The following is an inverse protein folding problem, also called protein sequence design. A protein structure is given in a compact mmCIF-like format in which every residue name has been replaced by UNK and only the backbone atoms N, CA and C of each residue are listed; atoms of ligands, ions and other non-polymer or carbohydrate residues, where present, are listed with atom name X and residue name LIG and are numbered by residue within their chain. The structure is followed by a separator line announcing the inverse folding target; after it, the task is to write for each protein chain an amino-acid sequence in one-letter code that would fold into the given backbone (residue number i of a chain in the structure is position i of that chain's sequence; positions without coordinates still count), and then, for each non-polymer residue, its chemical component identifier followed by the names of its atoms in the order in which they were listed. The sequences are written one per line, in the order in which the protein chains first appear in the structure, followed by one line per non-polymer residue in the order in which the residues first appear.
data_IF_202476204014
#
_entry.id   IF_202476204014
#
_cell.length_a   1.000
_cell.length_b   1.000
_cell.length_c   1.000
_cell.angle_alpha   90.00
_cell.angle_beta   90.00
_cell.angle_gamma   90.00
#
_symmetry.space_group_name_H-M   'P 1'
#
loop_
_entity.id
_entity.type
_entity.pdbx_description
1 polymer ?
#
# COMPACT_ATOMS: atom_id res chain seq x y z
N UNK A 1 -2.08 17.95 -4.01
CA UNK A 1 -1.56 16.69 -5.02
C UNK A 1 -0.85 15.46 -3.80
N UNK A 2 -1.37 14.27 -3.96
CA UNK A 2 -0.63 13.52 -3.37
C UNK A 2 0.41 12.89 -3.49
N UNK A 3 1.47 12.93 -2.57
CA UNK A 3 2.62 12.40 -2.56
C UNK A 3 2.93 11.34 -2.76
N UNK A 4 4.09 10.46 -3.16
CA UNK A 4 4.43 9.16 -3.75
C UNK A 4 6.43 9.07 -3.90
N UNK A 5 7.13 8.58 -2.55
CA UNK A 5 8.52 7.89 -2.21
C UNK A 5 8.90 6.97 -3.12
N UNK A 6 9.73 6.79 -3.65
CA UNK A 6 10.05 5.65 -4.49
C UNK A 6 11.47 5.57 -3.68
N UNK A 7 11.06 4.08 -3.44
CA UNK A 7 12.80 3.36 -2.93
C UNK A 7 13.39 2.63 -3.59
N UNK A 8 13.87 2.48 -4.88
CA UNK A 8 14.38 1.56 -6.36
C UNK A 8 15.98 2.17 -6.03
N UNK A 9 16.52 1.16 -6.09
CA UNK A 9 18.14 1.26 -6.50
C UNK A 9 18.77 1.64 -7.64
N UNK A 10 18.15 0.47 -8.65
CA UNK A 10 18.16 1.04 -10.21
C UNK A 10 17.72 1.97 -10.59
N UNK A 11 18.76 2.65 -10.67
CA UNK A 11 18.42 4.62 -11.41
C UNK A 11 17.63 4.75 -12.67
N UNK A 12 17.63 3.27 -13.55
CA UNK A 12 17.09 3.52 -14.94
C UNK A 12 15.23 2.85 -14.32
N UNK A 13 15.07 2.09 -13.49
CA UNK A 13 13.58 1.94 -13.17
C UNK A 13 12.81 2.86 -12.08
N UNK A 14 14.06 3.54 -11.58
CA UNK A 14 13.42 4.90 -10.55
C UNK A 14 13.01 5.93 -11.41
N UNK A 15 14.20 6.12 -12.44
CA UNK A 15 13.23 7.39 -13.21
C UNK A 15 12.34 7.37 -14.17
N UNK A 16 12.30 6.09 -14.52
CA UNK A 16 10.73 5.33 -15.23
C UNK A 16 9.54 6.21 -14.38
N UNK A 17 9.74 5.21 -13.30
CA UNK A 17 8.34 5.56 -12.48
C UNK A 17 8.15 6.72 -12.44
N UNK A 18 9.64 7.77 -11.37
CA UNK A 18 9.28 9.16 -11.33
C UNK A 18 8.40 9.96 -12.35
N UNK A 19 9.01 9.33 -13.93
CA UNK A 19 8.06 9.74 -15.05
C UNK A 19 6.44 9.75 -14.93
N UNK A 20 6.69 8.44 -15.10
CA UNK A 20 5.07 7.64 -15.15
C UNK A 20 4.22 8.58 -13.93
N UNK A 21 4.62 8.61 -12.85
CA UNK A 21 3.53 8.96 -11.73
C UNK A 21 3.41 10.06 -11.51
N UNK A 22 4.54 11.62 -11.68
CA UNK A 22 4.51 12.65 -12.15
C UNK A 22 3.75 12.86 -13.27
N UNK A 23 3.71 12.05 -14.99
CA UNK A 23 2.77 12.63 -15.36
C UNK A 23 1.43 11.59 -15.51
N UNK A 24 1.09 11.14 -14.18
CA UNK A 24 0.03 10.65 -14.20
C UNK A 24 -0.60 11.73 -12.58
N UNK A 25 -0.19 12.65 -12.43
CA UNK A 25 -0.44 14.02 -11.50
C UNK A 25 0.08 14.25 -10.04
N UNK A 26 0.89 13.38 -9.64
CA UNK A 26 1.54 12.94 -8.53
C UNK A 26 2.93 13.64 -8.14
N UNK A 27 3.03 14.02 -6.74
CA UNK A 27 4.38 15.24 -6.55
C UNK A 27 5.12 13.71 -5.53
N UNK A 28 6.48 13.70 -6.68
CA UNK A 28 7.48 12.05 -6.69
C UNK A 28 8.38 12.76 -6.39
N UNK A 29 9.19 12.18 -4.85
CA UNK A 29 10.28 11.96 -4.55
C UNK A 29 10.44 11.00 -4.89
N UNK A 30 12.17 10.77 -4.61
CA UNK A 30 12.75 9.13 -4.55
C UNK A 30 14.42 9.14 -3.59
N UNK A 31 14.60 8.17 -2.95
CA UNK A 31 15.64 7.70 -2.19
C UNK A 31 16.62 7.34 -3.03
N UNK A 32 17.98 8.23 -3.03
CA UNK A 32 19.12 7.94 -4.16
C UNK A 32 20.32 7.94 -2.37
N UNK A 33 20.11 7.75 -1.53
CA UNK A 33 21.24 7.14 -0.25
C UNK A 33 20.49 6.26 0.24
N UNK A 34 21.18 5.28 0.45
CA UNK A 34 20.19 3.72 1.04
C UNK A 34 21.11 3.72 2.85
N UNK A 35 21.48 4.97 2.79
CA UNK A 35 22.21 4.72 4.35
C UNK A 35 21.19 4.75 5.87
N UNK A 36 20.33 5.77 5.57
CA UNK A 36 19.29 5.92 6.33
C UNK A 36 17.72 5.64 6.07
N UNK A 37 17.60 4.85 5.19
CA UNK A 37 15.68 4.66 4.53
C UNK A 37 14.87 4.95 5.25
N UNK A 38 14.85 3.74 6.45
CA UNK A 38 13.61 3.72 7.15
C UNK A 38 13.90 5.06 8.02
N UNK A 39 14.67 5.87 8.17
CA UNK A 39 15.08 7.49 8.74
C UNK A 39 13.92 9.04 7.65
N UNK A 40 14.43 8.30 6.41
CA UNK A 40 14.03 8.94 5.56
C UNK A 40 12.60 8.82 5.23
N UNK A 41 12.26 7.50 4.82
CA UNK A 41 11.12 7.32 5.25
C UNK A 41 10.00 7.57 6.12
N UNK A 42 9.89 7.52 7.24
CA UNK A 42 9.54 8.32 8.08
C UNK A 42 9.52 9.38 8.04
N UNK A 43 10.24 10.40 7.99
CA UNK A 43 10.27 11.82 7.67
C UNK A 43 9.93 12.45 6.58
N UNK A 44 9.70 11.85 5.58
CA UNK A 44 9.23 11.84 4.29
C UNK A 44 8.05 12.74 3.74
N UNK A 45 6.78 12.54 5.09
CA UNK A 45 5.58 12.75 4.88
C UNK A 45 4.70 13.08 3.48
N UNK A 46 4.90 11.47 3.53
CA UNK A 46 4.56 11.16 1.66
C UNK A 46 3.29 10.37 2.29
N UNK A 47 2.20 10.35 0.76
CA UNK A 47 1.02 9.77 1.33
C UNK A 47 1.06 8.27 0.66
N UNK A 48 2.03 7.65 -0.16
CA UNK A 48 2.68 6.60 -0.43
C UNK A 48 3.96 6.38 -0.63
N UNK A 49 4.27 4.28 -0.26
CA UNK A 49 5.91 4.42 -0.87
C UNK A 49 5.47 3.33 -2.02
N UNK A 50 6.79 3.55 -2.92
CA UNK A 50 6.44 2.44 -3.34
C UNK A 50 7.81 1.59 -2.89
N UNK A 51 8.24 0.59 -2.30
CA UNK A 51 9.42 0.10 -1.66
C UNK A 51 10.11 -1.32 -2.52
N UNK A 52 10.74 -1.56 -3.13
CA UNK A 52 11.76 -2.77 -3.79
C UNK A 52 12.26 -3.77 -2.44
N UNK A 53 12.25 -4.39 -2.73
CA UNK A 53 12.38 -5.70 -1.99
C UNK A 53 13.76 -5.89 -2.08
N UNK A 54 14.26 -5.94 -2.94
CA UNK A 54 15.78 -5.83 -3.10
C UNK A 54 16.60 -4.62 -3.19
N UNK A 55 16.93 -4.25 -1.90
CA UNK A 55 17.51 -3.05 -1.83
C UNK A 55 19.35 -3.38 -1.55
N UNK A 56 20.15 -2.25 -1.70
CA UNK A 56 21.40 -2.39 -1.57
C UNK A 56 21.76 -2.51 0.32
N UNK A 57 21.78 -3.06 0.87
CA UNK A 57 22.13 -2.78 2.48
C UNK A 57 20.54 -3.23 3.69
N UNK A 58 19.71 -3.11 2.61
CA UNK A 58 18.62 -3.89 3.80
C UNK A 58 17.77 -4.56 2.67
N UNK A 59 16.90 -5.73 3.58
CA UNK A 59 15.99 -5.76 2.06
C UNK A 59 14.64 -5.64 2.51
N UNK A 60 13.98 -5.23 1.92
CA UNK A 60 12.63 -3.96 1.62
C UNK A 60 11.75 -4.75 2.58
N UNK A 61 11.39 -5.83 2.57
CA UNK A 61 10.53 -6.70 3.31
C UNK A 61 10.87 -6.51 5.05
N UNK A 62 12.15 -6.35 5.44
CA UNK A 62 12.41 -6.19 7.01
C UNK A 62 12.51 -4.98 7.10
N UNK A 63 12.98 -3.85 6.32
CA UNK A 63 12.76 -2.26 6.33
C UNK A 63 11.27 -2.29 6.41
N UNK A 64 10.35 -3.16 5.51
CA UNK A 64 8.63 -2.66 5.79
C UNK A 64 8.65 -2.63 7.15
N UNK A 65 8.58 -3.98 7.84
CA UNK A 65 8.79 -4.66 8.92
C UNK A 65 9.16 -3.45 10.37
N UNK A 66 10.20 -2.92 9.92
CA UNK A 66 10.91 -2.18 11.01
C UNK A 66 9.93 -0.44 10.76
N UNK A 67 9.55 -0.01 9.80
CA UNK A 67 8.55 1.08 9.51
C UNK A 67 7.26 1.27 9.92
N UNK A 68 6.53 -0.23 10.07
CA UNK A 68 5.38 -0.78 10.70
C UNK A 68 5.18 -0.07 12.13
N UNK A 69 6.32 -0.04 12.42
CA UNK A 69 6.61 0.11 13.80
C UNK A 69 6.33 1.49 14.50
N UNK A 70 6.26 2.44 13.66
CA UNK A 70 6.38 3.56 13.64
C UNK A 70 5.48 4.47 13.03
N UNK A 71 5.30 4.09 11.39
CA UNK A 71 3.93 4.54 10.81
C UNK A 71 3.38 3.80 10.21
N UNK A 72 2.06 4.14 9.75
CA UNK A 72 1.13 3.60 8.65
C UNK A 72 0.28 3.63 7.63
N UNK A 73 1.83 4.46 6.95
CA UNK A 73 1.85 5.11 5.46
C UNK A 73 2.07 3.93 4.63
N UNK A 74 0.92 3.60 3.67
CA UNK A 74 1.02 2.93 2.45
C UNK A 74 2.21 2.90 2.02
N UNK A 75 2.08 1.02 1.74
CA UNK A 75 3.36 0.66 1.25
C UNK A 75 3.03 -0.52 -0.14
N UNK A 76 3.31 0.00 -1.17
CA UNK A 76 2.97 -1.07 -2.28
C UNK A 76 4.37 -1.69 -2.49
N UNK A 77 4.61 -2.99 -2.38
CA UNK A 77 5.76 -3.40 -2.67
C UNK A 77 6.51 -3.49 -3.66
N UNK A 78 7.41 -3.47 -4.78
CA UNK A 78 7.34 -3.41 -5.89
C UNK A 78 8.88 -4.85 -6.05
N UNK A 79 8.70 -5.32 -7.13
CA UNK A 79 9.56 -6.82 -6.58
C UNK A 79 9.78 -7.70 -8.05
N UNK A 80 11.18 -8.04 -8.17
CA UNK A 80 11.20 -9.05 -9.35
C UNK A 80 11.36 -10.53 -8.92
N UNK A 81 10.89 -10.93 -7.68
CA UNK A 81 10.49 -12.08 -6.99
C UNK A 81 9.52 -12.93 -7.49
N UNK A 82 9.30 -13.49 -8.04
CA UNK A 82 7.74 -14.34 -8.65
C UNK A 82 7.88 -15.44 -8.01
N UNK A 83 6.73 -15.39 -6.98
CA UNK A 83 6.21 -16.73 -6.28
C UNK A 83 4.63 -16.38 -5.25
N UNK A 84 3.78 -17.14 -5.05
CA UNK A 84 2.80 -16.81 -4.71
C UNK A 84 3.32 -16.86 -2.78
N UNK A 85 4.49 -17.61 -2.65
CA UNK A 85 5.02 -17.54 -0.85
C UNK A 85 5.12 -15.99 -0.73
N UNK A 86 6.03 -15.28 -1.83
CA UNK A 86 7.19 -14.21 -1.74
C UNK A 86 5.49 -13.25 -1.36
N UNK A 87 4.86 -13.67 -2.19
CA UNK A 87 3.22 -12.28 -1.85
C UNK A 87 2.86 -13.07 -0.80
N UNK A 88 2.15 -13.71 -0.01
CA UNK A 88 1.62 -13.75 1.13
C UNK A 88 2.67 -13.08 2.35
N UNK A 89 4.35 -13.30 2.01
CA UNK A 89 5.32 -12.75 2.96
C UNK A 89 4.89 -11.03 3.00
N UNK A 90 4.78 -10.94 1.89
CA UNK A 90 5.07 -9.51 1.54
C UNK A 90 3.59 -8.57 2.38
N UNK A 91 2.52 -9.18 2.00
CA UNK A 91 1.37 -9.41 3.19
C UNK A 91 1.31 -9.13 4.25
N UNK A 92 2.11 -10.24 4.56
CA UNK A 92 2.12 -10.51 6.32
C UNK A 92 3.26 -9.33 7.04
N UNK A 93 4.50 -8.85 6.22
CA UNK A 93 4.87 -8.20 6.79
C UNK A 93 4.10 -6.39 6.68
N UNK A 94 3.14 -6.37 6.65
CA UNK A 94 2.13 -5.12 6.68
C UNK A 94 2.62 -4.59 5.14
N UNK A 95 2.73 -5.04 3.77
CA UNK A 95 2.23 -4.35 2.87
C UNK A 95 0.91 -4.15 2.61
N UNK A 96 1.05 -2.87 1.72
CA UNK A 96 -0.69 -2.55 1.52
C UNK A 96 -1.33 -2.78 0.52
N UNK A 97 -0.33 -3.26 -0.27
CA UNK A 97 -0.28 -3.83 -2.00
C UNK A 97 1.08 -4.25 -2.31
N UNK A 98 0.92 -5.58 -3.92
CA UNK A 98 2.24 -5.61 -3.93
C UNK A 98 2.30 -5.98 -5.67
N UNK A 99 3.72 -5.48 -6.35
CA UNK A 99 3.26 -6.12 -7.77
C UNK A 99 4.61 -6.33 -8.29
N UNK A 100 4.40 -7.52 -9.12
CA UNK A 100 5.90 -8.29 -9.61
C UNK A 100 6.69 -7.70 -11.17
N UNK A 101 7.70 -7.08 -10.81
CA UNK A 101 8.24 -6.96 -11.65
C UNK A 101 8.85 -8.30 -13.15
N UNK A 102 8.52 -7.80 -14.93
CA UNK A 102 8.11 -6.54 -15.36
C UNK A 102 6.41 -6.35 -14.82
N UNK A 103 6.13 -5.13 -14.33
CA UNK A 103 5.05 -4.29 -14.29
C UNK A 103 4.12 -3.88 -15.18
N UNK A 104 3.10 -3.77 -15.73
CA UNK A 104 1.93 -3.60 -16.60
C UNK A 104 1.71 -2.00 -15.82
N UNK A 105 2.70 -0.72 -16.35
CA UNK A 105 2.28 0.55 -16.12
C UNK A 105 0.62 0.65 -15.69
N UNK A 106 -0.10 0.67 -16.28
CA UNK A 106 -1.81 0.83 -16.07
C UNK A 106 -2.01 0.25 -14.45
N UNK A 107 -1.97 -1.10 -14.88
CA UNK A 107 -2.08 -1.91 -13.18
C UNK A 107 -1.28 -1.43 -11.97
N UNK A 108 -0.01 -0.58 -12.46
CA UNK A 108 0.45 -0.11 -11.03
C UNK A 108 -0.13 1.26 -10.63
N UNK A 109 -0.59 2.04 -11.70
CA UNK A 109 -1.50 3.47 -10.99
C UNK A 109 -3.20 2.73 -10.70
N UNK A 110 -3.67 1.09 -11.40
CA UNK A 110 -4.79 1.43 -11.02
C UNK A 110 -4.77 1.08 -8.92
N UNK A 111 -3.47 -0.03 -8.42
CA UNK A 111 -3.42 -0.14 -7.73
C UNK A 111 -2.92 1.32 -6.51
N UNK A 112 -2.61 2.20 -7.02
CA UNK A 112 -1.80 3.34 -6.47
C UNK A 112 -3.20 3.79 -6.52
N UNK A 113 -4.47 4.08 -7.15
CA UNK A 113 -5.25 4.58 -6.97
C UNK A 113 -6.47 4.20 -5.71
N UNK A 114 -6.83 2.95 -5.54
CA UNK A 114 -7.47 1.72 -4.93
C UNK A 114 -6.84 2.45 -3.82
N UNK A 115 -6.02 2.58 -3.60
CA UNK A 115 -4.79 2.85 -2.17
C UNK A 115 -5.50 3.99 -1.74
N UNK A 116 -5.79 5.33 -2.37
CA UNK A 116 -5.90 6.63 -2.47
C UNK A 116 -7.65 6.10 -2.12
N UNK A 117 -8.23 6.20 -2.88
CA UNK A 117 -9.54 5.90 -2.71
C UNK A 117 -9.74 5.32 -1.30
N UNK A 118 -9.20 4.05 -1.11
CA UNK A 118 -9.73 3.48 0.29
C UNK A 118 -9.03 4.56 1.46
N UNK A 119 -8.02 5.26 1.85
CA UNK A 119 -7.62 6.01 2.35
C UNK A 119 -8.73 7.91 2.75
N UNK A 120 -9.81 7.91 1.62
CA UNK A 120 -10.39 9.08 1.36
C UNK A 120 -11.63 8.59 1.55
N UNK A 121 -11.91 7.60 2.39
CA UNK A 121 -13.82 6.75 2.68
C UNK A 121 -13.63 8.33 3.50
N UNK A 122 -15.25 8.95 3.09
CA UNK A 122 -15.51 9.58 4.64
C UNK A 122 -16.23 8.56 5.63
N UNK A 123 -16.55 9.55 6.40
CA UNK A 123 -17.45 9.00 7.97
C UNK A 123 -18.64 7.76 7.76
N UNK A 124 -18.87 8.34 6.76
CA UNK A 124 -20.65 8.11 6.23
C UNK A 124 -20.15 6.64 5.57
N UNK A 125 -19.41 6.72 4.82
CA UNK A 125 -18.74 5.43 3.77
C UNK A 125 -18.39 4.66 4.68
N UNK A 126 -17.70 4.96 6.10
CA UNK A 126 -17.12 3.97 6.98
C UNK A 126 -18.09 3.45 8.04
N UNK A 127 -19.21 4.12 7.70
CA UNK A 127 -20.33 3.56 8.46
C UNK A 127 -21.26 2.47 7.86
N UNK A 128 -21.53 1.47 8.45
CA UNK A 128 -22.47 0.02 7.58
C UNK A 128 -23.27 -0.38 8.59
N UNK A 129 -24.50 0.01 8.50
CA UNK A 129 -25.59 -0.23 9.54
C UNK A 129 -25.26 -0.77 11.28
N UNK A 130 -24.84 0.74 11.09
CA UNK A 130 -24.45 1.07 12.57
C UNK A 130 -23.26 0.38 13.09
N UNK A 131 -22.39 -0.17 11.86
CA UNK A 131 -21.30 -0.93 12.55
C UNK A 131 -20.17 0.56 12.09
N UNK A 132 -19.18 1.35 12.94
CA UNK A 132 -18.00 2.00 12.46
C UNK A 132 -16.68 1.36 11.97
N UNK A 133 -16.43 1.61 10.84
CA UNK A 133 -15.12 0.85 10.23
C UNK A 133 -14.15 1.75 10.30
N UNK A 134 -13.28 1.69 10.80
CA UNK A 134 -12.10 2.08 10.76
C UNK A 134 -11.19 1.51 10.45
N UNK A 135 -10.50 1.59 8.87
CA UNK A 135 -9.32 0.87 8.50
C UNK A 135 -7.74 1.31 8.84
N UNK A 136 -7.57 2.44 9.30
CA UNK A 136 -6.35 2.99 9.71
C UNK A 136 -5.92 1.75 11.30
N UNK A 137 -7.19 1.70 12.37
CA UNK A 137 -6.95 1.15 13.33
C UNK A 137 -7.55 -0.35 13.28
N UNK A 138 -7.57 -1.01 11.91
CA UNK A 138 -7.93 -2.28 11.92
C UNK A 138 -8.98 -2.47 12.73
N UNK A 139 -10.12 -1.78 13.18
CA UNK A 139 -11.19 -2.11 14.30
C UNK A 139 -12.72 -2.05 13.40
N UNK A 140 -13.47 -2.32 13.77
CA UNK A 140 -15.23 -2.60 13.90
C UNK A 140 -15.99 -2.23 14.94
N UNK A 141 -16.27 -1.25 15.55
CA UNK A 141 -17.13 -0.54 16.51
C UNK A 141 -18.34 -0.80 16.22
N UNK A 142 -19.68 -1.82 16.64
CA UNK A 142 -20.79 -1.12 16.79
C UNK A 142 -21.21 -1.49 18.73
N UNK A 143 -22.22 -0.40 18.98
CA UNK A 143 -22.66 -0.67 20.24
C UNK A 143 -21.94 -1.10 21.35
N UNK A 144 -20.38 -0.20 21.30
CA UNK A 144 -19.40 -0.21 22.28
C UNK A 144 -18.59 -1.28 21.85
N UNK A 145 -18.99 -2.55 21.56
CA UNK A 145 -18.04 -3.35 21.26
C UNK A 145 -17.49 -3.19 20.03
N UNK A 146 -16.21 -3.57 19.97
CA UNK A 146 -14.83 -3.65 19.09
C UNK A 146 -14.64 -5.02 18.84
N UNK A 147 -14.43 -4.93 17.49
CA UNK A 147 -13.79 -6.32 17.07
C UNK A 147 -12.40 -6.00 16.04
N UNK A 148 -11.17 -6.73 16.30
CA UNK A 148 -10.24 -6.20 15.42
C UNK A 148 -10.22 -6.81 14.27
N UNK A 149 -9.63 -6.91 13.38
CA UNK A 149 -9.26 -7.31 11.90
C UNK A 149 -7.86 -7.12 11.60
N UNK A 150 -7.74 -8.69 11.25
CA UNK A 150 -6.18 -8.27 10.86
C UNK A 150 -6.24 -7.81 9.71
N UNK A 151 -4.77 -7.14 8.81
CA UNK A 151 -4.79 -6.15 8.17
C UNK A 151 -5.26 -6.67 6.55
N UNK A 152 -5.35 -8.36 5.87
CA UNK A 152 -6.04 -8.48 5.05
C UNK A 152 -7.65 -8.97 5.09
N UNK A 153 -7.66 -8.93 6.45
CA UNK A 153 -9.68 -8.99 6.64
C UNK A 153 -9.72 -7.60 6.78
N UNK A 154 -9.21 -6.77 6.83
CA UNK A 154 -9.68 -5.19 7.03
C UNK A 154 -9.65 -4.44 5.70
N UNK A 155 -8.74 -5.26 4.71
CA UNK A 155 -8.13 -4.85 3.43
C UNK A 155 -9.76 -5.70 2.33
N UNK A 156 -9.82 -6.58 2.67
CA UNK A 156 -11.11 -7.71 2.18
C UNK A 156 -12.52 -6.93 2.60
N UNK A 157 -12.62 -6.38 3.87
CA UNK A 157 -13.81 -5.32 3.87
C UNK A 157 -14.22 -4.53 3.89
N UNK A 158 -12.88 -3.90 3.63
CA UNK A 158 -13.23 -2.16 3.17
C UNK A 158 -13.41 -2.30 1.74
N UNK A 159 -12.76 -3.46 0.81
CA UNK A 159 -12.94 -3.40 -0.79
C UNK A 159 -14.76 -3.96 -1.21
N UNK A 160 -14.79 -4.29 -0.44
CA UNK A 160 -16.25 -5.10 -0.16
C UNK A 160 -17.83 -3.69 0.29
N UNK A 161 -16.72 -2.70 1.56
CA UNK A 161 -17.93 -1.79 1.82
C UNK A 161 -17.76 -0.45 0.70
N UNK A 162 -16.81 -0.77 -0.19
CA UNK A 162 -16.76 0.28 -1.29
C UNK A 162 -17.51 -0.43 -2.72
N UNK A 163 -17.40 -1.39 -2.68
CA UNK A 163 -18.71 -1.88 -3.69
C UNK A 163 -19.20 -2.93 -3.35
N UNK A 164 -20.09 -2.05 -2.39
CA UNK A 164 -21.66 -2.71 -1.97
C UNK A 164 -23.03 -2.31 -3.16
N UNK A 165 -23.83 -3.21 -3.24
CA UNK A 165 -24.49 -3.16 -4.36
C UNK A 165 -24.12 -3.52 -5.75
N UNK A 166 -23.00 -4.33 -5.37
CA UNK A 166 -22.40 -4.97 -6.78
C UNK A 166 -21.88 -6.12 -6.63
N UNK A 167 -21.77 -6.99 -7.36
CA UNK A 167 -20.90 -8.48 -7.47
C UNK A 167 -19.59 -7.94 -7.22
N UNK A 168 -19.08 -8.75 -6.08
CA UNK A 168 -17.78 -8.81 -6.60
C UNK A 168 -17.26 -10.19 -6.44
N UNK A 169 -16.39 -10.67 -7.23
CA UNK A 169 -15.89 -11.99 -7.80
C UNK A 169 -14.47 -12.18 -7.00
N UNK A 170 -14.04 -13.40 -6.55
CA UNK A 170 -13.10 -13.85 -6.58
C UNK A 170 -11.35 -13.21 -6.62
N UNK A 171 -12.02 -13.19 -8.31
CA UNK A 171 -10.92 -12.47 -8.79
C UNK A 171 -10.29 -11.16 -9.06
N UNK A 172 -11.77 -10.34 -8.67
CA UNK A 172 -11.35 -9.18 -8.06
C UNK A 172 -10.82 -8.70 -6.83
N UNK A 173 -11.62 -9.69 -5.71
CA UNK A 173 -10.11 -9.48 -4.81
C UNK A 173 -8.32 -9.91 -4.65
N UNK A 174 -8.57 -10.71 -5.69
CA UNK A 174 -7.01 -11.15 -5.78
C UNK A 174 -6.32 -10.40 -7.19
N UNK A 175 -7.28 -9.49 -7.48
CA UNK A 175 -6.57 -9.12 -8.80
C UNK A 175 -6.16 -7.26 -8.16
N UNK A 176 -6.22 -6.75 -6.60
CA UNK A 176 -6.22 -6.03 -6.05
C UNK A 176 -5.24 -5.92 -5.67
#
# INVERSE_FOLDING_TARGET
MKKILIVEDEKIIRNELKTLLENSGYEVSAIENFNNTKEDIIKSKVDLVLLDINLPNVNGEILLKEIRKETNIPVIMVTSRIGEVDEVLSISYGADDYITKPYNPTILLLRIQNIFKRMELSKDDMNYDGIMVNPQKGILEQDGKILELSKNEMIIFTYLLCNRGKIVTRDDLMTD
#
